data_IF_098359313809
#
_entry.id   IF_098359313809
#
_cell.length_a   1.000
_cell.length_b   1.000
_cell.length_c   1.000
_cell.angle_alpha   90.00
_cell.angle_beta   90.00
_cell.angle_gamma   90.00
#
_symmetry.space_group_name_H-M   'P 1'
#
loop_
_entity.id
_entity.type
_entity.pdbx_description
1 polymer ?
#
# COMPACT_ATOMS: atom_id res chain seq x y z
N UNK A 1 13.41 -0.92 -43.47
CA UNK A 1 12.67 -0.54 -42.51
C UNK A 1 11.39 -0.11 -42.00
N UNK A 2 10.81 0.31 -41.68
CA UNK A 2 8.76 1.07 -41.00
C UNK A 2 7.93 -0.18 -40.62
N UNK A 3 8.14 -1.03 -39.51
CA UNK A 3 6.61 -1.57 -38.76
C UNK A 3 7.15 -0.45 -37.73
N UNK A 4 6.50 -0.05 -37.31
CA UNK A 4 5.44 0.51 -36.45
C UNK A 4 4.47 1.67 -36.62
N UNK A 5 3.17 1.43 -35.98
CA UNK A 5 2.24 2.55 -35.71
C UNK A 5 0.80 1.57 -36.11
N UNK A 6 0.81 1.13 -35.71
CA UNK A 6 -1.13 0.67 -35.07
C UNK A 6 -1.50 -0.25 -34.08
N UNK A 7 -1.09 0.21 -32.79
CA UNK A 7 -1.54 -0.69 -31.60
C UNK A 7 -1.93 0.20 -30.60
N UNK A 8 -2.49 1.59 -30.94
CA UNK A 8 -3.41 2.27 -29.60
C UNK A 8 -5.19 2.57 -30.54
N UNK A 9 -5.72 1.94 -31.14
CA UNK A 9 -7.20 2.34 -30.73
C UNK A 9 -7.82 0.82 -30.47
N UNK A 10 -7.98 0.77 -28.90
CA UNK A 10 -9.64 0.21 -28.22
C UNK A 10 -9.41 0.31 -26.49
N UNK A 11 -9.64 0.98 -26.28
CA UNK A 11 -10.33 1.03 -24.60
C UNK A 11 -11.44 1.70 -24.81
N UNK A 12 -12.16 2.57 -25.22
CA UNK A 12 -13.02 3.69 -24.78
C UNK A 12 -15.19 2.72 -24.91
N UNK A 13 -15.35 2.48 -23.89
CA UNK A 13 -16.70 1.91 -23.55
C UNK A 13 -16.68 2.04 -22.13
N UNK A 14 -17.83 2.10 -21.52
CA UNK A 14 -18.10 2.01 -19.76
C UNK A 14 -17.04 2.84 -18.53
N UNK A 15 -17.17 4.78 -18.81
CA UNK A 15 -17.46 5.13 -17.51
C UNK A 15 -18.28 6.73 -18.14
N UNK A 16 -19.44 6.17 -18.23
CA UNK A 16 -20.80 7.45 -18.47
C UNK A 16 -21.63 7.41 -17.47
N UNK A 17 -21.43 7.57 -16.57
CA UNK A 17 -22.81 7.33 -15.25
C UNK A 17 -22.21 8.65 -14.07
N UNK A 18 -21.25 8.93 -13.84
CA UNK A 18 -20.92 9.81 -12.82
C UNK A 18 -19.61 10.66 -13.53
N UNK A 19 -20.50 12.10 -13.81
CA UNK A 19 -19.81 13.58 -14.00
C UNK A 19 -18.41 13.59 -13.22
N UNK A 20 -17.94 13.40 -14.15
CA UNK A 20 -16.52 13.34 -13.90
C UNK A 20 -15.70 14.47 -15.28
N UNK A 21 -15.47 15.64 -15.16
CA UNK A 21 -14.65 16.05 -16.30
C UNK A 21 -12.81 15.54 -16.33
N UNK A 22 -12.81 14.67 -17.15
CA UNK A 22 -11.30 14.14 -17.36
C UNK A 22 -11.05 15.22 -17.85
N UNK A 23 -10.20 15.50 -17.23
CA UNK A 23 -9.26 16.64 -17.86
C UNK A 23 -7.46 16.57 -17.72
N UNK A 24 -7.25 15.94 -19.25
CA UNK A 24 -6.03 15.08 -19.61
C UNK A 24 -4.85 15.36 -18.93
N UNK A 25 -4.55 16.57 -18.30
CA UNK A 25 -3.54 16.84 -17.59
C UNK A 25 -3.28 16.44 -16.10
N UNK A 26 -4.84 16.05 -15.00
CA UNK A 26 -4.50 15.78 -13.78
C UNK A 26 -3.89 14.15 -13.70
N UNK A 27 -4.33 13.57 -14.48
CA UNK A 27 -3.78 11.86 -14.01
C UNK A 27 -2.39 11.52 -14.21
N UNK A 28 -1.46 12.45 -15.17
CA UNK A 28 -0.32 12.00 -15.13
C UNK A 28 0.21 12.69 -13.70
N UNK A 29 0.08 13.83 -13.41
CA UNK A 29 0.11 14.43 -12.18
C UNK A 29 -0.16 14.08 -10.82
N UNK A 30 -0.85 13.04 -10.80
CA UNK A 30 -1.57 12.23 -9.64
C UNK A 30 -0.48 10.60 -9.68
N UNK A 31 -0.40 10.38 -10.65
CA UNK A 31 0.18 8.92 -11.02
C UNK A 31 1.85 9.30 -10.69
N UNK A 32 2.20 10.60 -11.12
CA UNK A 32 3.59 10.92 -10.86
C UNK A 32 3.62 11.18 -9.16
N UNK A 33 2.90 12.28 -8.88
CA UNK A 33 3.00 12.28 -7.31
C UNK A 33 3.00 11.18 -6.28
N UNK A 34 1.68 10.26 -6.82
CA UNK A 34 1.77 8.96 -5.94
C UNK A 34 3.08 8.02 -5.93
N UNK A 35 3.60 7.81 -7.27
CA UNK A 35 5.16 6.69 -7.08
C UNK A 35 5.77 7.82 -6.32
N UNK A 36 6.01 9.05 -6.41
CA UNK A 36 6.54 9.65 -5.58
C UNK A 36 7.05 9.72 -3.76
N UNK A 37 5.76 9.38 -3.98
CA UNK A 37 5.02 8.88 -2.43
C UNK A 37 4.94 7.67 -1.26
N UNK A 38 4.98 6.59 -2.81
CA UNK A 38 4.70 5.12 -2.46
C UNK A 38 5.64 4.67 -3.46
N UNK A 39 6.94 4.50 -3.42
CA UNK A 39 7.59 3.93 -3.66
C UNK A 39 8.71 2.49 -3.13
N UNK A 40 9.56 1.65 -3.37
CA UNK A 40 10.37 0.85 -2.82
C UNK A 40 11.43 1.51 -2.14
N UNK A 41 12.02 2.71 -2.70
CA UNK A 41 13.06 3.56 -2.40
C UNK A 41 13.06 4.01 -0.91
N UNK A 42 11.73 4.74 -0.65
CA UNK A 42 10.93 5.07 0.42
C UNK A 42 10.17 4.40 1.70
N UNK A 43 10.54 2.76 0.94
CA UNK A 43 9.52 2.36 2.33
C UNK A 43 8.52 2.29 1.96
N UNK A 44 7.87 2.53 1.11
CA UNK A 44 6.35 3.02 0.75
C UNK A 44 5.56 4.12 1.69
N UNK A 45 6.86 5.19 1.29
CA UNK A 45 6.09 5.99 2.39
C UNK A 45 6.38 6.31 3.85
N UNK A 46 7.06 5.18 4.49
CA UNK A 46 7.31 5.42 5.39
C UNK A 46 8.64 4.88 5.78
N UNK A 47 9.90 5.67 5.62
CA UNK A 47 11.43 5.58 5.50
C UNK A 47 12.33 5.23 7.15
N UNK A 48 11.50 6.11 8.15
CA UNK A 48 12.03 5.67 9.53
C UNK A 48 11.10 4.32 10.21
N UNK A 49 11.55 3.57 10.38
CA UNK A 49 10.71 2.14 11.27
C UNK A 49 10.28 2.78 12.37
N UNK A 50 9.34 1.83 12.69
CA UNK A 50 8.12 2.01 13.83
C UNK A 50 9.08 2.45 15.20
N UNK A 51 10.05 1.62 15.22
CA UNK A 51 10.69 1.30 16.63
C UNK A 51 11.74 2.66 16.33
N UNK A 52 11.74 3.38 15.50
CA UNK A 52 13.11 4.52 15.82
C UNK A 52 12.40 5.67 15.85
N UNK A 53 12.77 7.28 16.32
CA UNK A 53 12.47 8.06 16.41
C UNK A 53 12.08 8.84 15.18
N UNK A 54 10.84 9.58 15.31
CA UNK A 54 10.15 10.49 14.08
C UNK A 54 9.52 9.68 13.39
N UNK A 55 9.26 8.72 13.33
CA UNK A 55 8.76 7.15 12.51
C UNK A 55 7.54 8.26 12.04
N UNK A 56 6.68 7.65 10.79
CA UNK A 56 5.39 8.01 10.66
C UNK A 56 4.95 6.89 9.77
N UNK A 57 3.59 6.62 9.81
CA UNK A 57 3.27 5.66 8.98
C UNK A 57 3.49 6.22 7.51
N UNK A 58 3.63 4.83 5.98
CA UNK A 58 3.13 5.83 4.65
C UNK A 58 1.75 5.61 4.36
N UNK A 59 1.26 4.68 4.72
CA UNK A 59 -0.28 4.45 4.32
C UNK A 59 -1.22 4.48 5.55
N UNK A 60 -2.62 3.85 5.05
CA UNK A 60 -3.82 3.51 6.08
C UNK A 60 -4.51 2.38 5.03
N UNK A 61 -5.24 1.26 5.81
CA UNK A 61 -5.82 0.10 4.99
C UNK A 61 -6.65 0.10 6.16
N UNK A 62 -7.85 0.49 6.19
CA UNK A 62 -8.71 0.22 7.32
C UNK A 62 -10.10 0.76 6.77
N UNK A 63 -11.81 0.43 7.32
CA UNK A 63 -12.95 1.20 7.01
C UNK A 63 -12.86 2.44 7.45
N UNK A 64 -12.16 3.13 8.57
CA UNK A 64 -12.24 4.11 9.06
C UNK A 64 -11.89 5.28 8.26
N UNK A 65 -12.09 6.26 8.64
CA UNK A 65 -11.58 7.44 7.56
C UNK A 65 -10.00 8.20 8.72
N UNK A 66 -8.72 7.77 8.10
CA UNK A 66 -7.41 8.13 9.02
C UNK A 66 -8.09 9.67 8.98
N UNK A 67 -7.42 9.79 10.31
CA UNK A 67 -7.19 11.46 11.22
C UNK A 67 -6.02 11.86 10.29
N UNK A 68 -5.51 11.49 9.70
CA UNK A 68 -4.17 12.06 9.18
C UNK A 68 -3.98 11.66 7.78
N UNK A 69 -2.75 12.57 6.96
CA UNK A 69 -3.05 12.57 5.15
C UNK A 69 -2.52 11.53 4.81
N UNK A 70 -2.71 10.15 5.21
CA UNK A 70 -2.13 9.02 5.04
C UNK A 70 -3.34 8.82 3.89
N UNK A 71 -2.74 8.37 2.79
CA UNK A 71 -2.90 7.36 1.51
C UNK A 71 -4.05 6.14 2.31
N UNK A 72 -5.45 6.56 1.35
CA UNK A 72 -6.06 5.19 1.96
C UNK A 72 -6.28 4.46 0.98
N UNK A 73 -5.72 3.33 1.46
CA UNK A 73 -5.45 1.87 0.55
C UNK A 73 -6.93 1.25 -0.21
N UNK A 74 -8.37 1.29 0.87
CA UNK A 74 -9.39 0.74 0.22
C UNK A 74 -9.81 1.75 -0.44
N UNK A 75 -9.53 2.95 -0.86
CA UNK A 75 -9.89 3.98 -2.30
C UNK A 75 -10.04 3.05 -3.48
N UNK A 76 -10.39 3.16 -4.15
CA UNK A 76 -10.83 2.44 -5.55
C UNK A 76 -9.88 3.60 -6.55
N UNK A 77 -9.71 4.80 -6.43
CA UNK A 77 -8.68 5.40 -7.52
C UNK A 77 -7.60 5.13 -6.99
N UNK A 78 -7.58 5.24 -5.76
CA UNK A 78 -5.94 5.29 -5.02
C UNK A 78 -5.31 3.83 -5.74
N UNK A 79 -5.74 2.77 -5.57
CA UNK A 79 -6.01 1.99 -5.48
C UNK A 79 -5.86 1.57 -7.32
N UNK A 80 -6.66 1.56 -8.26
CA UNK A 80 -6.75 1.41 -9.61
C UNK A 80 -5.23 2.33 -10.03
N UNK A 81 -4.91 3.43 -9.62
CA UNK A 81 -3.46 4.27 -10.05
C UNK A 81 -2.68 3.11 -9.74
N UNK A 82 -1.92 2.64 -8.19
CA UNK A 82 -1.35 1.81 -7.48
C UNK A 82 -1.37 0.76 -8.39
N UNK A 83 -2.14 0.03 -9.23
CA UNK A 83 -1.93 -1.00 -9.88
C UNK A 83 -0.92 -0.77 -11.28
N UNK A 84 -1.27 0.65 -11.55
CA UNK A 84 -0.47 1.11 -13.01
C UNK A 84 0.97 1.01 -13.04
N UNK A 85 1.07 1.43 -11.17
CA UNK A 85 2.47 1.78 -11.50
C UNK A 85 3.69 0.64 -11.40
N UNK A 86 3.17 -0.43 -11.00
CA UNK A 86 4.06 -1.79 -10.87
C UNK A 86 5.43 -1.40 -9.69
N UNK A 87 5.00 -1.20 -8.79
CA UNK A 87 6.07 -0.25 -7.85
C UNK A 87 6.11 -1.60 -6.62
N UNK A 88 5.78 -2.86 -6.86
CA UNK A 88 5.98 -3.91 -5.52
C UNK A 88 4.86 -3.86 -4.94
N UNK A 89 4.42 -2.96 -4.87
CA UNK A 89 3.23 -2.27 -3.90
C UNK A 89 1.74 -2.40 -4.05
N UNK A 90 0.91 -3.66 -3.90
CA UNK A 90 -0.98 -3.25 -3.81
C UNK A 90 -1.60 -3.49 -3.09
N UNK A 91 -2.86 -2.86 -3.04
CA UNK A 91 -3.80 -2.91 -2.40
C UNK A 91 -4.43 -3.97 -2.17
N UNK A 92 -4.65 -4.51 -1.62
CA UNK A 92 -5.70 -5.82 -1.04
C UNK A 92 -7.02 -5.70 -1.68
N UNK A 93 -7.69 -6.57 -1.74
CA UNK A 93 -8.88 -6.68 -2.51
C UNK A 93 -9.18 -5.94 -4.14
N UNK A 94 -7.99 -5.80 -4.96
CA UNK A 94 -8.34 -5.56 -6.78
C UNK A 94 -8.27 -6.76 -6.63
N UNK A 95 -9.67 -7.36 -7.59
CA UNK A 95 -9.70 -8.75 -7.84
C UNK A 95 -8.50 -9.67 -9.06
N UNK A 96 -6.95 -9.39 -8.45
CA UNK A 96 -6.48 -9.55 -9.37
C UNK A 96 -4.83 -10.57 -8.62
N UNK A 97 -5.06 -10.78 -7.65
CA UNK A 97 -3.88 -11.14 -6.48
C UNK A 97 -4.38 -12.66 -5.94
N UNK A 98 -4.22 -13.37 -7.23
CA UNK A 98 -4.49 -15.11 -6.69
C UNK A 98 -3.23 -15.14 -6.13
N UNK A 99 -2.16 -14.63 -5.30
CA UNK A 99 -1.30 -15.20 -4.44
C UNK A 99 -1.98 -15.90 -3.25
N UNK A 100 -1.72 -17.08 -2.99
CA UNK A 100 -2.77 -18.05 -1.93
C UNK A 100 -2.40 -17.58 -0.67
N UNK A 101 -3.07 -17.12 -0.08
CA UNK A 101 -2.62 -16.79 1.92
C UNK A 101 -1.32 -17.40 1.48
N UNK A 102 -0.26 -16.73 2.30
CA UNK A 102 0.74 -17.42 2.85
C UNK A 102 -0.13 -18.27 4.68
N UNK A 103 -0.34 -19.78 4.21
CA UNK A 103 -0.92 -19.84 5.45
C UNK A 103 0.38 -20.56 6.37
N UNK A 104 0.46 -19.42 7.38
CA UNK A 104 1.58 -19.74 8.36
C UNK A 104 1.85 -18.13 8.70
N UNK A 105 1.53 -17.06 8.95
CA UNK A 105 1.26 -16.14 9.82
C UNK A 105 0.91 -16.40 11.27
N UNK A 106 1.55 -16.54 11.82
CA UNK A 106 1.47 -16.63 13.39
C UNK A 106 1.54 -15.46 14.43
N UNK A 107 0.87 -14.85 14.77
CA UNK A 107 0.81 -13.51 15.51
C UNK A 107 1.68 -14.24 16.83
N UNK A 108 3.12 -13.87 16.41
CA UNK A 108 3.95 -13.46 17.66
C UNK A 108 4.14 -13.09 19.13
N UNK A 109 3.57 -11.84 18.68
CA UNK A 109 3.65 -10.14 19.84
C UNK A 109 2.02 -10.31 19.62
N UNK A 110 1.27 -9.96 20.66
CA UNK A 110 -0.08 -9.33 21.09
C UNK A 110 0.10 -8.57 22.42
N UNK A 111 -0.74 -7.59 22.18
CA UNK A 111 -1.07 -6.99 22.88
C UNK A 111 0.18 -5.71 23.44
N UNK A 112 0.99 -5.63 22.79
CA UNK A 112 2.11 -4.34 22.71
C UNK A 112 1.85 -3.01 22.34
N UNK A 113 2.46 -2.20 23.06
CA UNK A 113 1.94 -0.51 22.55
C UNK A 113 3.11 -0.10 21.51
N UNK A 114 3.77 -0.78 21.39
CA UNK A 114 5.14 -0.60 20.69
C UNK A 114 5.58 -1.54 19.69
N UNK A 115 6.40 -0.94 18.74
CA UNK A 115 7.16 -2.41 17.72
C UNK A 115 8.18 -2.81 18.58
N UNK A 116 8.17 -4.05 18.20
CA UNK A 116 9.61 -5.20 18.12
C UNK A 116 10.17 -4.74 17.28
N UNK A 117 11.49 -4.63 18.08
CA UNK A 117 12.71 -4.36 16.87
C UNK A 117 13.25 -5.49 16.04
N UNK A 118 13.64 -5.16 15.00
CA UNK A 118 14.47 -6.71 14.37
C UNK A 118 15.64 -6.38 14.50
N UNK A 119 16.95 -7.45 14.90
CA UNK A 119 18.18 -7.23 15.27
C UNK A 119 18.32 -7.90 13.33
N UNK A 120 17.71 -8.00 12.63
CA UNK A 120 18.03 -8.73 10.92
C UNK A 120 18.41 -7.23 10.49
N UNK A 121 19.73 -7.06 10.26
CA UNK A 121 19.53 -5.55 8.93
C UNK A 121 19.00 -5.76 7.78
N UNK A 122 18.21 -4.70 7.20
CA UNK A 122 17.37 -4.84 6.43
C UNK A 122 16.20 -5.04 6.11
N UNK A 123 15.52 -5.86 7.13
CA UNK A 123 14.59 -6.85 6.84
C UNK A 123 12.96 -5.64 6.86
N UNK A 124 13.50 -4.45 7.14
CA UNK A 124 11.78 -3.42 7.22
C UNK A 124 11.26 -3.69 6.00
N UNK A 125 10.63 -3.43 5.53
CA UNK A 125 9.82 -2.93 4.24
C UNK A 125 9.53 -1.71 4.16
N UNK A 126 8.03 -1.58 5.49
CA UNK A 126 7.38 -0.42 5.25
C UNK A 126 6.27 -0.61 6.75
N UNK A 127 5.68 0.06 7.31
CA UNK A 127 4.53 0.28 7.81
C UNK A 127 3.90 1.13 7.88
N UNK A 128 2.11 0.82 8.52
CA UNK A 128 1.30 1.34 8.48
C UNK A 128 0.14 1.42 9.18
N UNK A 129 -0.86 1.87 9.22
CA UNK A 129 -2.11 1.76 9.84
C UNK A 129 -3.41 0.70 8.96
N UNK A 130 -4.04 0.29 10.26
CA UNK A 130 -5.06 -0.92 9.69
C UNK A 130 -6.10 -0.41 10.91
N UNK A 131 -7.17 -1.48 10.50
CA UNK A 131 -8.22 -1.52 12.14
C UNK A 131 -7.98 -3.13 12.71
N UNK A 132 -7.40 -3.84 11.92
CA UNK A 132 -7.87 -5.46 12.07
C UNK A 132 -6.36 -5.98 11.67
N UNK A 133 -5.74 -7.00 12.69
CA UNK A 133 -4.56 -8.26 12.06
C UNK A 133 -4.85 -8.64 10.99
N UNK A 134 -6.10 -8.93 9.99
CA UNK A 134 -6.45 -9.82 9.35
C UNK A 134 -6.28 -8.75 8.40
N UNK A 135 -6.45 -7.31 8.27
CA UNK A 135 -5.76 -6.40 7.14
C UNK A 135 -4.40 -6.03 7.29
N UNK A 136 -3.77 -6.29 8.41
CA UNK A 136 -2.45 -6.13 8.22
C UNK A 136 -1.77 -7.58 7.22
N UNK A 137 -1.93 -8.81 7.77
CA UNK A 137 -1.51 -10.03 6.86
C UNK A 137 -2.04 -9.85 5.47
N UNK A 138 -3.42 -9.37 4.87
CA UNK A 138 -3.67 -9.00 3.82
C UNK A 138 -2.72 -7.96 2.98
N UNK A 139 -2.46 -7.19 3.28
CA UNK A 139 -1.35 -5.92 3.29
C UNK A 139 0.03 -6.73 2.79
N UNK A 140 0.33 -7.69 3.99
CA UNK A 140 1.84 -8.32 3.99
C UNK A 140 1.97 -9.29 2.70
N UNK A 141 0.77 -9.54 2.17
CA UNK A 141 0.62 -10.53 0.62
C UNK A 141 0.64 -10.20 -0.22
N UNK A 142 0.70 -8.60 -0.31
CA UNK A 142 0.74 -7.83 -1.53
C UNK A 142 1.93 -7.45 -1.59
N UNK A 143 2.77 -6.96 -0.73
CA UNK A 143 3.84 -6.37 -0.36
C UNK A 143 5.38 -7.50 -0.88
N UNK A 144 6.02 -7.51 -1.90
CA UNK A 144 7.26 -8.03 -2.05
C UNK A 144 7.86 -8.46 -1.19
N UNK A 145 8.66 -9.50 -0.84
CA UNK A 145 9.35 -10.23 0.08
C UNK A 145 9.38 -10.01 1.77
N UNK A 146 7.68 -9.74 1.63
CA UNK A 146 7.08 -9.54 3.34
C UNK A 146 6.85 -10.84 3.69
N UNK A 147 7.31 -11.22 4.78
CA UNK A 147 7.29 -12.60 5.46
C UNK A 147 6.77 -12.64 6.86
N UNK A 148 6.27 -11.59 7.33
CA UNK A 148 6.47 -11.56 8.96
C UNK A 148 5.43 -9.94 9.25
N UNK A 149 4.89 -10.13 9.98
CA UNK A 149 4.11 -9.21 10.23
C UNK A 149 4.17 -8.42 11.95
N UNK A 150 4.29 -7.22 12.18
CA UNK A 150 4.52 -6.48 13.66
C UNK A 150 2.84 -6.30 13.69
N UNK A 151 2.20 -6.56 14.34
CA UNK A 151 0.93 -5.62 15.02
C UNK A 151 0.76 -5.26 16.22
N UNK A 152 1.10 -3.86 16.86
CA UNK A 152 1.01 -3.01 18.08
C UNK A 152 -0.22 -1.72 17.83
N UNK A 153 -0.51 -1.47 18.91
CA UNK A 153 -1.15 -0.22 19.69
C UNK A 153 -0.20 0.80 19.50
N UNK A 154 -0.39 2.00 18.55
CA UNK A 154 -0.03 3.19 19.03
C UNK A 154 -0.73 4.16 19.36
N UNK A 155 -0.86 5.19 19.30
CA UNK A 155 -1.73 6.74 19.60
C UNK A 155 -2.43 7.16 18.42
N UNK A 156 -2.00 6.23 17.71
CA UNK A 156 -2.79 6.29 16.26
C UNK A 156 -3.01 5.28 15.56
N UNK A 157 -3.60 4.41 16.61
CA UNK A 157 -4.36 3.24 16.34
C UNK A 157 -3.76 2.09 16.08
N UNK A 158 -4.07 1.12 15.31
CA UNK A 158 -3.43 -0.15 14.96
C UNK A 158 -2.52 0.47 14.05
N UNK A 159 -0.99 -0.33 14.47
CA UNK A 159 -0.18 -0.26 13.62
C UNK A 159 0.07 -1.68 13.04
N UNK A 160 0.80 -1.76 11.60
CA UNK A 160 1.04 -2.65 11.10
C UNK A 160 2.77 -2.74 10.37
N UNK A 161 3.51 -3.08 11.19
CA UNK A 161 4.85 -3.09 10.37
C UNK A 161 5.35 -4.63 9.07
N UNK A 162 5.46 -4.42 8.20
CA UNK A 162 5.98 -5.45 7.17
C UNK A 162 7.72 -5.63 7.25
N UNK A 163 7.76 -7.08 7.02
CA UNK A 163 9.18 -7.47 7.29
C UNK A 163 9.29 -8.41 6.22
#
# INVERSE_FOLDING_TARGET
MRFLSTFFATVAVVLTVHGASLDDRTDVETVASLSAKINKGNCYGAPVPPWDAGCSPGWYYGDHHPSSSLICLKDVVICGLLSLLDCGFYCPNTGRHTEAPKNGYKEVFTGYTAAVRSVVPGDYLTYGLVDTVQECMDMCNTVVGCQFINTYHDVHGKVCALR
#
